data_IF_028959823837
#
_entry.id   IF_028959823837
#
_cell.length_a   1.000
_cell.length_b   1.000
_cell.length_c   1.000
_cell.angle_alpha   90.00
_cell.angle_beta   90.00
_cell.angle_gamma   90.00
#
_symmetry.space_group_name_H-M   'P 1'
#
loop_
_entity.id
_entity.type
_entity.pdbx_description
1 polymer ?
#
# COMPACT_ATOMS: atom_id res chain seq x y z
N UNK A 1 -23.92 6.99 0.18
CA UNK A 1 -22.49 6.01 -0.04
C UNK A 1 -21.91 5.54 -0.82
N UNK A 2 -20.83 5.65 -1.18
CA UNK A 2 -20.39 5.03 -2.13
C UNK A 2 -19.87 3.43 -1.45
N UNK A 3 -19.39 2.38 -1.75
CA UNK A 3 -18.74 1.31 -0.70
C UNK A 3 -17.63 0.99 -0.16
N UNK A 4 -16.68 2.37 -0.66
CA UNK A 4 -15.40 2.87 0.29
C UNK A 4 -16.40 3.48 1.28
N UNK A 5 -16.99 4.62 0.98
CA UNK A 5 -17.25 5.13 2.20
C UNK A 5 -17.79 4.57 3.57
N UNK A 6 -18.33 3.46 2.97
CA UNK A 6 -19.06 2.25 3.92
C UNK A 6 -18.27 1.58 4.62
N UNK A 7 -17.18 1.05 3.90
CA UNK A 7 -16.18 0.17 4.46
C UNK A 7 -15.06 0.97 5.14
N UNK A 8 -14.88 2.47 4.88
CA UNK A 8 -14.16 3.69 5.71
C UNK A 8 -15.35 3.41 7.14
N UNK A 9 -16.54 3.75 6.94
CA UNK A 9 -17.45 3.76 8.14
C UNK A 9 -17.58 2.37 9.04
N UNK A 10 -16.98 1.58 8.85
CA UNK A 10 -17.17 0.44 9.32
C UNK A 10 -18.65 -0.63 9.01
N UNK A 11 -19.28 0.04 8.26
CA UNK A 11 -20.52 -0.40 7.96
C UNK A 11 -20.76 -1.83 6.90
N UNK A 12 -21.10 -2.73 6.43
CA UNK A 12 -21.16 -3.64 5.33
C UNK A 12 -21.20 -3.04 4.22
N UNK A 13 -20.14 -3.53 3.41
CA UNK A 13 -20.03 -3.29 2.26
C UNK A 13 -19.69 -4.01 1.13
N UNK A 14 -20.23 -3.96 -0.47
CA UNK A 14 -19.55 -5.16 -1.18
C UNK A 14 -18.06 -4.89 -1.52
N UNK A 15 -17.17 -5.69 -1.48
CA UNK A 15 -16.28 -5.74 -1.80
C UNK A 15 -15.72 -6.16 -2.92
N UNK A 16 -17.22 -6.63 -3.72
CA UNK A 16 -16.69 -6.91 -5.02
C UNK A 16 -17.09 -5.73 -5.98
N UNK A 17 -17.38 -4.54 -5.16
CA UNK A 17 -17.38 -3.23 -5.60
C UNK A 17 -16.09 -2.89 -6.49
N UNK A 18 -16.35 -2.22 -8.36
CA UNK A 18 -15.97 -1.93 -9.28
C UNK A 18 -14.80 -0.89 -8.63
N UNK A 19 -14.57 -0.08 -7.69
CA UNK A 19 -14.17 0.87 -7.52
C UNK A 19 -13.08 0.34 -6.30
N UNK A 20 -13.30 -0.56 -5.58
CA UNK A 20 -12.47 -1.01 -4.27
C UNK A 20 -11.66 -2.27 -4.92
N UNK A 21 -12.26 -2.80 -6.26
CA UNK A 21 -11.29 -3.66 -7.06
C UNK A 21 -10.39 -3.28 -7.54
N UNK A 22 -10.40 -2.20 -8.29
CA UNK A 22 -9.67 -1.42 -8.73
C UNK A 22 -8.41 -0.65 -8.21
N UNK A 23 -8.68 -0.42 -7.02
CA UNK A 23 -7.80 0.39 -5.68
C UNK A 23 -7.05 -0.98 -5.30
N UNK A 24 -7.49 -2.26 -5.20
CA UNK A 24 -6.65 -3.61 -4.49
C UNK A 24 -5.92 -4.10 -6.00
N UNK A 25 -6.14 -3.98 -7.49
CA UNK A 25 -5.32 -4.32 -8.50
C UNK A 25 -4.21 -3.34 -8.34
N UNK A 26 -4.18 -2.04 -8.21
CA UNK A 26 -3.43 -0.56 -8.37
C UNK A 26 -2.00 -1.29 -7.10
N UNK A 27 -2.77 -1.79 -5.77
CA UNK A 27 -2.20 -2.21 -5.12
C UNK A 27 -1.08 -3.50 -5.42
N UNK A 28 -1.52 -4.64 -5.60
CA UNK A 28 -0.92 -5.44 -6.05
C UNK A 28 0.18 -5.42 -7.20
N UNK A 29 -0.48 -4.29 -8.36
CA UNK A 29 0.74 -4.11 -8.91
C UNK A 29 1.66 -3.29 -8.66
N UNK A 30 1.77 -2.40 -7.41
CA UNK A 30 2.77 -1.58 -6.99
C UNK A 30 3.77 -2.40 -5.80
N UNK A 31 2.74 -3.23 -5.21
CA UNK A 31 3.39 -4.18 -4.38
C UNK A 31 4.52 -5.00 -5.48
N UNK A 32 3.74 -5.96 -6.41
CA UNK A 32 4.89 -6.58 -7.37
C UNK A 32 6.19 -5.27 -7.85
N UNK A 33 5.79 -4.25 -8.11
CA UNK A 33 6.79 -3.33 -8.76
C UNK A 33 8.11 -3.12 -8.18
N UNK A 34 7.43 -3.09 -6.67
CA UNK A 34 8.44 -2.83 -5.25
C UNK A 34 9.23 -4.26 -5.00
N UNK A 35 8.55 -5.47 -5.20
CA UNK A 35 9.28 -6.40 -5.28
C UNK A 35 10.89 -6.89 -6.85
N UNK A 36 10.10 -6.46 -7.28
CA UNK A 36 10.85 -6.52 -8.99
C UNK A 36 11.74 -5.51 -9.35
N UNK A 37 11.90 -4.72 -8.41
CA UNK A 37 12.57 -3.39 -8.03
C UNK A 37 14.29 -3.82 -7.62
N UNK A 38 15.12 -3.31 -8.00
CA UNK A 38 16.67 -3.46 -6.70
C UNK A 38 16.67 -2.98 -6.09
N UNK A 39 16.92 -3.62 -5.16
CA UNK A 39 17.49 -3.22 -3.55
C UNK A 39 18.45 -2.34 -3.32
N UNK A 40 19.45 -1.56 -4.55
CA UNK A 40 20.44 -0.56 -4.37
C UNK A 40 19.26 0.82 -5.29
N UNK A 41 18.17 0.28 -5.94
CA UNK A 41 17.36 1.87 -6.40
C UNK A 41 16.32 2.81 -5.47
N UNK A 42 17.49 2.89 -4.31
CA UNK A 42 16.28 3.89 -2.94
C UNK A 42 15.64 4.91 -3.75
N UNK A 43 15.76 5.22 -5.18
CA UNK A 43 14.75 6.48 -5.28
C UNK A 43 13.60 5.70 -6.12
N UNK A 44 13.62 4.36 -6.88
CA UNK A 44 12.18 3.92 -7.47
C UNK A 44 11.70 3.05 -6.50
N UNK A 45 12.19 2.45 -5.63
CA UNK A 45 11.71 1.94 -4.23
C UNK A 45 10.78 3.15 -3.32
N UNK A 46 11.52 4.05 -2.89
CA UNK A 46 10.79 5.54 -2.21
C UNK A 46 9.44 5.89 -3.35
N UNK A 47 9.70 5.96 -4.39
CA UNK A 47 8.50 6.55 -5.39
C UNK A 47 7.70 5.47 -5.20
N UNK A 48 7.87 3.85 -5.38
CA UNK A 48 6.89 3.23 -5.09
C UNK A 48 6.16 2.99 -3.81
N UNK A 49 6.71 3.03 -2.59
CA UNK A 49 5.81 3.29 -1.20
C UNK A 49 5.35 4.21 -1.01
N UNK A 50 5.74 5.63 -1.16
CA UNK A 50 4.95 7.04 -1.44
C UNK A 50 3.59 6.84 -2.47
N UNK A 51 3.63 5.86 -3.62
CA UNK A 51 2.42 6.04 -4.63
C UNK A 51 1.38 4.32 -3.78
N UNK A 52 2.14 3.27 -2.40
CA UNK A 52 1.45 2.37 -2.12
C UNK A 52 0.69 2.95 -0.97
N UNK A 53 1.33 3.76 -0.31
CA UNK A 53 0.58 4.13 1.32
C UNK A 53 -0.15 5.18 1.28
N UNK A 54 -0.64 5.19 1.99
CA UNK A 54 -1.68 6.83 2.59
C UNK A 54 -0.81 7.85 2.96
N UNK A 55 0.42 7.19 3.52
CA UNK A 55 1.65 8.50 4.24
C UNK A 55 2.10 7.33 4.73
N UNK A 56 3.73 8.14 4.63
CA UNK A 56 4.78 7.47 5.66
C UNK A 56 5.90 8.68 6.29
N UNK A 57 6.23 9.10 7.13
CA UNK A 57 7.29 9.17 7.72
C UNK A 57 9.01 9.14 6.92
N UNK A 58 9.56 9.74 7.85
CA UNK A 58 11.34 9.68 7.37
C UNK A 58 11.70 8.48 8.07
N UNK A 59 13.19 7.56 7.21
CA UNK A 59 13.60 6.81 7.69
C UNK A 59 12.63 5.86 7.57
N UNK A 60 11.65 5.21 6.38
CA UNK A 60 10.94 4.20 6.48
C UNK A 60 11.27 2.77 5.76
N UNK A 61 11.22 1.95 6.46
CA UNK A 61 12.44 0.88 5.66
C UNK A 61 11.01 -0.50 5.32
N UNK A 62 10.96 -0.73 4.25
CA UNK A 62 9.65 -2.35 4.07
C UNK A 62 10.87 -2.95 3.63
N UNK A 63 10.68 -4.21 4.02
CA UNK A 63 11.39 -5.50 3.56
C UNK A 63 10.07 -6.05 2.27
N UNK A 64 10.63 -6.33 1.07
CA UNK A 64 9.91 -6.89 -0.04
C UNK A 64 9.99 -8.55 0.18
N UNK A 65 8.88 -9.05 0.00
CA UNK A 65 7.50 -8.61 -0.54
C UNK A 65 6.48 -8.14 0.52
N UNK A 66 5.93 -7.05 0.03
CA UNK A 66 4.88 -6.94 0.65
C UNK A 66 3.43 -6.91 0.23
N UNK A 67 2.69 -7.51 1.16
CA UNK A 67 1.31 -7.76 1.15
C UNK A 67 0.20 -7.09 1.63
N UNK A 68 -0.16 -6.51 0.89
CA UNK A 68 -1.41 -5.34 1.29
C UNK A 68 -3.08 -5.54 0.14
N UNK A 69 -3.81 -4.90 1.04
CA UNK A 69 -5.33 -4.80 0.21
C UNK A 69 -4.99 -3.72 -0.42
N UNK A 70 -4.80 -2.75 -0.04
CA UNK A 70 -5.38 -1.39 -1.00
C UNK A 70 -4.16 -0.68 -0.36
N UNK A 71 -2.99 -0.65 0.57
CA UNK A 71 -1.83 0.05 0.59
C UNK A 71 -2.07 1.94 1.25
N UNK A 72 -3.47 2.36 0.40
CA UNK A 72 -3.24 3.92 0.64
C UNK A 72 -4.43 4.23 2.31
N UNK A 73 -4.97 2.95 2.97
CA UNK A 73 -5.22 2.69 4.42
C UNK A 73 -4.60 3.27 5.37
N UNK A 74 -3.00 2.57 5.05
CA UNK A 74 -1.78 2.53 5.79
C UNK A 74 -0.82 3.95 6.29
N UNK A 75 -0.87 4.34 7.04
CA UNK A 75 0.21 5.44 7.53
C UNK A 75 1.26 5.13 8.42
N UNK A 76 2.43 5.27 8.15
CA UNK A 76 3.66 5.00 8.31
C UNK A 76 4.18 6.28 9.27
N UNK A 77 4.71 6.19 10.34
CA UNK A 77 5.42 7.56 11.27
C UNK A 77 6.82 7.87 10.69
N UNK A 78 7.44 8.22 11.51
CA UNK A 78 9.42 8.04 11.56
C UNK A 78 9.29 7.01 12.15
N UNK A 79 11.29 6.42 11.41
CA UNK A 79 11.93 5.77 11.75
C UNK A 79 10.99 3.83 12.15
N UNK A 80 10.35 3.66 11.06
CA UNK A 80 9.63 2.27 10.83
C UNK A 80 10.63 1.33 9.94
N UNK A 81 10.90 0.37 11.06
CA UNK A 81 11.20 -1.27 10.17
C UNK A 81 10.44 -2.03 10.01
N UNK A 82 9.94 -2.75 8.65
CA UNK A 82 9.00 -3.50 8.63
C UNK A 82 9.83 -4.78 7.79
N UNK A 83 10.53 -5.74 8.73
CA UNK A 83 11.38 -6.77 8.04
C UNK A 83 9.90 -7.98 7.59
N UNK A 84 11.04 -8.91 7.07
CA UNK A 84 9.95 -9.46 6.41
C UNK A 84 8.99 -10.96 7.01
N UNK A 85 8.52 -11.39 5.97
CA UNK A 85 6.76 -12.42 6.51
C UNK A 85 7.81 -13.44 6.32
#
# INVERSE_FOLDING_TARGET
>A
MTEKEKMLAGESYDCGDKELITRWHLAKKLAKQYYDTDTTDKEQLNSILDQLLGSRGENVWVSAPIHVDYGENIHLGNNIEINMN
#
